data_IF_281925738548
#
_entry.id   IF_281925738548
#
_cell.length_a   1.000
_cell.length_b   1.000
_cell.length_c   1.000
_cell.angle_alpha   90.00
_cell.angle_beta   90.00
_cell.angle_gamma   90.00
#
_symmetry.space_group_name_H-M   'P 1'
#
loop_
_entity.id
_entity.type
_entity.pdbx_description
1 polymer ?
#
# COMPACT_ATOMS: atom_id res chain seq x y z
N UNK A 1 -6.88 51.90 20.99
CA UNK A 1 -7.04 51.84 22.43
C UNK A 1 -7.88 51.47 23.15
N UNK A 2 -8.05 50.67 24.27
CA UNK A 2 -9.19 49.76 25.26
C UNK A 2 -9.33 48.68 24.59
N UNK A 3 -8.86 47.38 24.43
CA UNK A 3 -9.32 46.17 25.03
C UNK A 3 -10.42 46.17 26.77
N UNK A 4 -11.11 45.29 26.35
CA UNK A 4 -11.31 45.05 27.80
C UNK A 4 -12.18 43.59 27.58
N UNK A 5 -11.05 42.62 28.37
CA UNK A 5 -11.93 41.03 28.54
C UNK A 5 -12.28 41.36 30.34
N UNK A 6 -13.21 40.59 30.33
CA UNK A 6 -13.73 39.70 31.36
C UNK A 6 -13.98 37.91 31.42
N UNK A 7 -13.87 37.67 31.59
CA UNK A 7 -13.64 37.04 33.14
C UNK A 7 -15.06 36.41 33.06
N UNK A 8 -15.01 35.29 33.70
CA UNK A 8 -14.63 33.98 34.79
C UNK A 8 -15.49 32.95 34.74
N UNK A 9 -15.36 31.73 34.77
CA UNK A 9 -14.93 30.71 35.70
C UNK A 9 -15.43 29.61 35.98
N UNK A 10 -15.03 28.11 36.15
CA UNK A 10 -15.26 27.32 37.21
C UNK A 10 -16.16 26.14 36.42
N UNK A 11 -15.36 24.96 36.08
CA UNK A 11 -15.28 23.82 36.40
C UNK A 11 -16.60 23.42 37.13
N UNK A 12 -16.78 22.17 36.53
CA UNK A 12 -17.11 21.07 37.06
C UNK A 12 -18.07 20.39 37.83
N UNK A 13 -18.94 19.95 37.43
CA UNK A 13 -19.30 18.81 38.32
C UNK A 13 -20.19 17.76 36.99
N UNK A 14 -19.63 16.34 37.67
CA UNK A 14 -20.12 15.21 36.87
C UNK A 14 -22.07 14.55 37.72
N UNK A 15 -22.34 13.74 37.04
CA UNK A 15 -23.14 13.17 37.96
C UNK A 15 -24.62 12.91 37.13
N UNK A 16 -24.67 11.32 36.33
CA UNK A 16 -25.77 10.39 36.47
C UNK A 16 -27.55 10.58 36.13
N UNK A 17 -27.92 10.01 35.28
CA UNK A 17 -28.93 9.26 35.24
C UNK A 17 -30.46 9.39 34.37
N UNK A 18 -30.36 9.09 33.20
CA UNK A 18 -31.86 7.99 33.06
C UNK A 18 -33.30 7.98 32.99
N UNK A 19 -33.92 7.93 32.04
CA UNK A 19 -35.48 7.32 31.80
C UNK A 19 -35.19 7.74 30.49
N UNK A 20 -36.20 7.34 29.66
CA UNK A 20 -37.42 6.92 29.14
C UNK A 20 -37.60 6.07 27.51
N UNK A 21 -38.63 5.17 28.43
CA UNK A 21 -39.19 3.78 28.01
C UNK A 21 -40.47 3.95 27.89
N UNK A 22 -41.24 3.89 26.75
CA UNK A 22 -42.32 3.42 26.39
C UNK A 22 -42.49 3.32 24.17
N UNK A 23 -42.90 2.11 24.12
CA UNK A 23 -43.91 1.54 23.16
C UNK A 23 -44.25 2.41 22.19
N UNK A 24 -45.06 1.74 20.96
CA UNK A 24 -45.46 0.10 20.95
C UNK A 24 -45.54 0.08 19.36
N UNK A 25 -45.71 -1.33 19.51
CA UNK A 25 -46.34 -1.97 18.40
C UNK A 25 -47.25 -1.37 16.62
N UNK A 26 -46.38 -2.42 15.64
CA UNK A 26 -47.12 -2.91 15.11
C UNK A 26 -47.59 -3.33 13.49
N UNK A 27 -46.54 -4.15 12.60
CA UNK A 27 -47.14 -4.88 11.29
C UNK A 27 -45.65 -5.95 11.01
N UNK A 28 -45.78 -6.85 10.73
CA UNK A 28 -46.96 -7.66 10.35
C UNK A 28 -46.64 -8.89 10.46
N UNK A 29 -46.84 -10.08 10.76
CA UNK A 29 -46.51 -11.83 10.37
C UNK A 29 -46.49 -12.18 8.76
N UNK A 30 -45.55 -13.17 8.59
CA UNK A 30 -45.33 -14.22 7.81
C UNK A 30 -43.98 -14.85 7.77
N UNK A 31 -43.94 -15.76 8.69
CA UNK A 31 -43.05 -16.70 8.54
C UNK A 31 -41.96 -17.01 7.36
N UNK A 32 -41.11 -17.11 7.83
CA UNK A 32 -39.94 -18.16 7.51
C UNK A 32 -39.55 -18.80 8.63
N UNK A 33 -39.90 -20.40 8.72
CA UNK A 33 -38.78 -21.24 9.66
C UNK A 33 -38.09 -21.20 8.98
N UNK A 34 -36.68 -20.93 9.43
CA UNK A 34 -35.43 -21.23 9.13
C UNK A 34 -34.23 -21.24 10.38
N UNK A 35 -34.18 -22.12 11.11
CA UNK A 35 -33.07 -22.65 12.13
C UNK A 35 -32.14 -21.30 11.23
N UNK A 36 -31.97 -20.58 11.56
CA UNK A 36 -30.24 -19.91 11.10
C UNK A 36 -29.24 -20.43 12.31
N UNK A 37 -28.66 -21.31 12.34
CA UNK A 37 -27.70 -22.05 13.23
C UNK A 37 -26.53 -20.71 13.91
N UNK A 38 -26.46 -20.97 15.18
CA UNK A 38 -25.64 -19.55 15.61
C UNK A 38 -24.31 -19.34 15.17
N UNK A 39 -23.89 -20.25 13.98
CA UNK A 39 -22.35 -20.45 13.91
C UNK A 39 -21.87 -19.65 12.73
N UNK A 40 -22.15 -18.69 12.45
CA UNK A 40 -21.96 -17.53 11.40
C UNK A 40 -21.20 -16.04 11.28
N UNK A 41 -20.87 -16.05 12.71
CA UNK A 41 -20.12 -14.71 12.81
C UNK A 41 -19.00 -15.46 13.83
N UNK A 42 -18.11 -15.94 12.88
CA UNK A 42 -17.24 -16.21 13.30
C UNK A 42 -16.05 -15.79 12.08
N UNK A 43 -15.16 -14.57 12.55
CA UNK A 43 -13.87 -14.47 12.06
C UNK A 43 -13.59 -13.83 10.39
N UNK A 44 -14.68 -12.85 9.89
CA UNK A 44 -14.14 -11.43 8.85
C UNK A 44 -13.31 -10.97 9.55
N UNK A 45 -11.64 -10.79 8.75
CA UNK A 45 -10.88 -9.97 9.83
C UNK A 45 -10.91 -9.46 8.11
N UNK A 46 -11.26 -7.79 8.39
CA UNK A 46 -11.64 -6.50 7.19
C UNK A 46 -10.16 -6.26 7.16
N UNK A 47 -9.26 -5.95 5.54
CA UNK A 47 -8.43 -5.33 5.38
C UNK A 47 -7.80 -4.30 5.01
N UNK A 48 -9.51 -3.53 6.11
CA UNK A 48 -8.69 -2.45 6.85
C UNK A 48 -8.33 -2.51 8.29
N UNK A 49 -8.51 -3.17 9.03
CA UNK A 49 -8.15 -3.56 10.14
C UNK A 49 -6.36 -4.06 10.14
N UNK A 50 -6.19 -4.61 9.09
CA UNK A 50 -4.40 -5.14 8.98
C UNK A 50 -4.02 -4.18 8.38
N UNK A 51 -4.22 -3.39 7.83
CA UNK A 51 -3.92 -1.78 6.92
C UNK A 51 -3.42 -1.17 8.58
N UNK A 52 -4.18 -0.75 9.20
CA UNK A 52 -3.98 0.38 10.46
C UNK A 52 -3.28 -0.51 11.13
N UNK A 53 -3.30 -1.83 11.44
CA UNK A 53 -2.00 -2.71 12.51
C UNK A 53 -0.56 -1.99 11.70
N UNK A 54 -0.49 -2.62 10.48
CA UNK A 54 0.84 -2.51 9.27
C UNK A 54 0.58 -1.19 9.31
N UNK A 55 0.29 -0.04 9.08
CA UNK A 55 0.75 1.03 9.53
C UNK A 55 1.04 1.70 10.41
N UNK A 56 0.51 1.14 11.86
CA UNK A 56 1.56 1.53 13.02
C UNK A 56 2.60 0.92 13.00
N UNK A 57 2.82 -0.11 12.99
CA UNK A 57 4.07 -1.19 13.02
C UNK A 57 5.41 -0.41 11.75
N UNK A 58 4.65 -0.06 10.57
CA UNK A 58 5.65 0.51 9.81
C UNK A 58 6.21 1.94 10.09
N UNK A 59 5.56 2.30 10.34
CA UNK A 59 6.09 4.02 10.70
C UNK A 59 6.95 3.55 12.53
N UNK A 60 6.56 2.56 13.08
CA UNK A 60 8.07 2.44 14.13
C UNK A 60 9.33 2.57 13.30
N UNK A 61 9.54 1.83 12.15
CA UNK A 61 10.51 1.03 11.99
C UNK A 61 11.17 2.72 10.47
N UNK A 62 10.17 3.26 9.95
CA UNK A 62 10.46 3.76 8.60
C UNK A 62 9.82 3.03 7.80
N UNK A 63 9.27 1.68 7.19
CA UNK A 63 8.88 0.82 6.37
C UNK A 63 7.69 1.66 5.78
N UNK A 64 7.74 1.22 4.51
CA UNK A 64 6.33 1.42 3.62
C UNK A 64 5.45 0.48 2.53
N UNK A 65 3.83 0.50 3.12
CA UNK A 65 3.21 -0.85 2.72
C UNK A 65 3.43 -0.60 0.90
N UNK A 66 3.64 -1.68 0.55
CA UNK A 66 3.51 -1.83 -1.18
C UNK A 66 2.15 -2.55 -1.34
N UNK A 67 1.80 -3.89 -0.65
CA UNK A 67 0.40 -4.09 -0.79
C UNK A 67 -0.20 -4.89 0.06
N UNK A 68 -1.36 -4.87 0.71
CA UNK A 68 -2.10 -5.87 2.00
C UNK A 68 -2.93 -6.69 0.45
N UNK A 69 -2.85 -8.64 0.65
CA UNK A 69 -3.85 -9.13 -0.01
C UNK A 69 -4.16 -9.75 0.87
N UNK A 70 -5.85 -10.00 1.44
CA UNK A 70 -6.46 -11.24 1.76
C UNK A 70 -6.97 -11.42 1.08
N UNK A 71 -7.15 -12.71 1.30
CA UNK A 71 -7.98 -14.10 0.01
C UNK A 71 -8.71 -14.89 1.17
N UNK A 72 -9.60 -15.44 0.62
CA UNK A 72 -10.69 -15.99 1.46
C UNK A 72 -10.25 -17.32 1.82
N UNK A 73 -9.18 -18.37 1.08
CA UNK A 73 -8.61 -18.86 1.66
C UNK A 73 -7.79 -18.93 3.13
N UNK A 74 -8.01 -17.83 4.11
CA UNK A 74 -6.94 -17.79 5.06
C UNK A 74 -6.01 -17.44 5.25
N UNK A 75 -5.25 -16.51 3.95
CA UNK A 75 -4.02 -15.98 3.58
C UNK A 75 -4.14 -15.08 3.51
N UNK A 76 -3.53 -14.34 4.27
CA UNK A 76 -2.93 -12.61 4.33
C UNK A 76 -1.26 -12.84 3.75
N UNK A 77 -1.27 -11.58 2.78
CA UNK A 77 0.07 -11.59 2.17
C UNK A 77 0.26 -9.94 2.49
N UNK A 78 1.11 -9.70 3.11
CA UNK A 78 1.75 -8.47 3.42
C UNK A 78 3.06 -7.29 2.70
N UNK A 79 3.21 -7.08 1.51
CA UNK A 79 4.05 -6.37 1.11
C UNK A 79 5.09 -5.35 1.70
N UNK A 80 5.87 -5.73 2.39
CA UNK A 80 6.57 -4.17 2.82
C UNK A 80 7.95 -3.81 2.44
N UNK A 81 8.62 -2.47 2.14
CA UNK A 81 9.87 -2.24 1.70
C UNK A 81 9.95 -0.79 2.19
N UNK A 82 11.38 -0.35 2.46
CA UNK A 82 12.06 0.37 2.70
C UNK A 82 13.00 1.15 2.15
N UNK A 83 12.98 2.73 1.74
CA UNK A 83 14.66 3.42 0.82
C UNK A 83 15.85 2.40 1.38
N UNK A 84 15.67 2.13 2.15
CA UNK A 84 17.69 1.54 2.54
C UNK A 84 17.28 -0.18 1.87
N UNK A 85 15.80 -0.58 1.74
CA UNK A 85 16.04 -1.90 1.21
C UNK A 85 15.36 -2.48 2.73
N UNK A 86 13.94 -3.35 3.35
CA UNK A 86 13.88 -3.90 3.96
C UNK A 86 14.60 -4.99 4.64
N UNK A 87 15.32 -5.32 5.84
CA UNK A 87 15.97 -7.10 6.03
C UNK A 87 14.73 -7.63 6.40
N UNK A 88 15.36 -9.14 6.90
CA UNK A 88 14.90 -10.14 7.29
C UNK A 88 14.06 -9.99 9.00
N UNK A 89 14.68 -9.06 9.18
CA UNK A 89 14.04 -8.32 10.83
C UNK A 89 12.88 -7.73 10.75
N UNK A 90 12.72 -6.96 9.89
CA UNK A 90 11.41 -5.94 9.45
C UNK A 90 10.74 -7.02 8.89
N UNK A 91 10.58 -7.90 8.55
CA UNK A 91 9.62 -8.76 8.17
C UNK A 91 8.97 -9.49 9.13
N UNK A 92 9.98 -10.00 10.50
CA UNK A 92 9.69 -10.63 11.31
C UNK A 92 9.35 -9.58 12.14
N UNK A 93 9.51 -8.60 12.49
CA UNK A 93 8.76 -7.98 13.26
C UNK A 93 7.72 -7.07 12.93
N UNK A 94 6.80 -6.86 11.65
CA UNK A 94 5.67 -7.06 11.29
C UNK A 94 5.15 -8.08 11.51
N UNK A 95 5.40 -9.41 11.15
CA UNK A 95 4.48 -10.61 11.26
C UNK A 95 3.92 -10.61 12.79
N UNK A 96 4.65 -10.51 13.83
CA UNK A 96 4.92 -10.80 14.81
C UNK A 96 3.99 -9.70 15.33
N UNK A 97 4.17 -7.85 15.03
CA UNK A 97 2.80 -7.56 15.31
C UNK A 97 1.67 -7.50 15.22
N UNK A 98 1.34 -8.02 13.84
CA UNK A 98 0.39 -8.77 12.86
C UNK A 98 -0.32 -9.73 14.27
N UNK A 99 0.02 -10.71 14.27
CA UNK A 99 -0.38 -11.78 15.22
C UNK A 99 -0.30 -11.47 16.74
N UNK A 100 0.48 -10.47 17.38
CA UNK A 100 0.05 -9.85 18.67
C UNK A 100 -0.90 -9.06 18.23
N UNK A 101 -1.61 -8.72 17.43
CA UNK A 101 -2.43 -7.21 17.19
C UNK A 101 -3.99 -8.30 17.21
N UNK A 102 -4.10 -9.39 16.46
CA UNK A 102 -5.20 -9.96 15.89
C UNK A 102 -5.35 -11.02 17.04
N UNK A 103 -4.34 -11.45 18.16
CA UNK A 103 -4.51 -12.34 18.53
C UNK A 103 -5.25 -13.59 18.39
N UNK A 104 -6.17 -14.44 18.70
CA UNK A 104 -7.14 -15.84 18.64
C UNK A 104 -7.35 -15.51 17.45
N UNK A 105 -8.23 -14.47 16.79
CA UNK A 105 -8.44 -14.31 15.27
C UNK A 105 -7.37 -14.72 14.32
N UNK A 106 -6.37 -14.81 14.62
CA UNK A 106 -5.09 -14.86 13.04
C UNK A 106 -4.62 -16.77 13.19
N UNK A 107 -5.42 -17.67 14.58
CA UNK A 107 -4.70 -18.35 14.49
C UNK A 107 -4.85 -19.70 13.54
N UNK A 108 -6.70 -19.41 12.11
CA UNK A 108 -6.99 -19.81 11.69
C UNK A 108 -5.88 -18.88 10.01
N UNK A 109 -5.69 -18.27 10.45
CA UNK A 109 -4.78 -17.57 9.18
C UNK A 109 -3.19 -17.93 8.75
N UNK A 110 -2.73 -17.86 7.38
CA UNK A 110 -1.38 -17.90 7.21
C UNK A 110 -1.32 -16.47 6.73
N UNK A 111 -0.37 -16.05 7.47
CA UNK A 111 0.83 -14.64 7.36
C UNK A 111 1.76 -14.32 6.76
N UNK A 112 1.82 -14.07 5.35
CA UNK A 112 3.00 -13.61 4.88
C UNK A 112 3.63 -12.64 4.93
N UNK A 113 4.78 -12.02 5.23
CA UNK A 113 5.34 -11.00 5.00
C UNK A 113 6.51 -10.99 4.35
N UNK A 114 6.57 -10.01 3.53
CA UNK A 114 7.63 -10.26 2.38
C UNK A 114 8.28 -8.89 1.57
N UNK A 115 8.72 -8.90 0.92
CA UNK A 115 9.62 -7.92 0.23
C UNK A 115 9.31 -7.82 -1.12
N UNK A 116 9.19 -6.73 -1.56
CA UNK A 116 9.21 -6.55 -3.36
C UNK A 116 9.71 -6.79 -4.33
N UNK A 117 9.87 -8.27 -4.78
CA UNK A 117 10.65 -9.05 -5.63
C UNK A 117 10.88 -7.92 -6.66
N UNK A 118 11.95 -7.97 -8.20
CA UNK A 118 12.63 -7.48 -8.17
C UNK A 118 11.64 -7.57 -9.84
N UNK A 119 11.35 -8.62 -9.93
CA UNK A 119 10.27 -9.00 -11.77
C UNK A 119 8.59 -8.62 -11.11
N UNK A 120 8.51 -8.06 -10.25
CA UNK A 120 7.07 -7.43 -9.56
C UNK A 120 7.05 -5.93 -10.27
N UNK A 121 5.84 -5.45 -11.19
CA UNK A 121 5.57 -4.38 -11.21
C UNK A 121 5.39 -3.34 -10.01
N UNK A 122 5.64 -1.91 -10.01
CA UNK A 122 5.49 -1.33 -9.42
C UNK A 122 4.04 -0.70 -8.70
N UNK A 123 3.28 -0.77 -7.82
CA UNK A 123 2.11 -0.11 -7.27
C UNK A 123 2.37 1.55 -6.48
N UNK A 124 3.35 1.88 -5.98
CA UNK A 124 3.46 2.79 -4.83
C UNK A 124 4.19 3.72 -5.38
N UNK A 125 4.33 5.26 -5.24
CA UNK A 125 5.17 6.13 -5.82
C UNK A 125 6.19 6.03 -5.35
N UNK A 126 6.46 5.81 -3.64
CA UNK A 126 7.73 5.19 -2.90
C UNK A 126 8.42 4.16 -3.65
N UNK A 127 8.49 3.41 -4.62
CA UNK A 127 8.98 2.75 -5.34
C UNK A 127 10.06 3.39 -6.47
N UNK A 128 9.18 4.44 -6.80
CA UNK A 128 9.55 4.86 -8.21
C UNK A 128 10.44 5.37 -7.38
N UNK A 129 10.51 6.48 -6.46
CA UNK A 129 11.29 7.30 -5.74
C UNK A 129 12.85 7.11 -5.25
N UNK A 130 12.53 5.51 -4.67
CA UNK A 130 13.64 4.44 -4.42
C UNK A 130 14.38 4.24 -5.48
N UNK A 131 14.05 3.74 -6.72
CA UNK A 131 14.48 3.88 -7.80
C UNK A 131 15.11 4.63 -8.76
N UNK A 132 14.76 6.03 -8.58
CA UNK A 132 15.89 6.82 -9.12
C UNK A 132 17.42 6.80 -9.13
N UNK A 133 17.96 6.25 -10.36
CA UNK A 133 19.19 6.52 -10.81
C UNK A 133 19.39 4.94 -11.30
N UNK A 134 18.20 3.85 -10.83
CA UNK A 134 18.25 2.57 -11.48
C UNK A 134 17.82 1.70 -12.84
N UNK A 135 18.22 0.53 -13.08
CA UNK A 135 17.41 0.81 -14.69
C UNK A 135 16.51 -0.04 -14.46
N UNK A 136 14.76 0.23 -15.13
CA UNK A 136 13.58 -0.11 -15.26
C UNK A 136 13.54 -0.43 -16.51
N UNK A 137 12.36 -1.42 -16.75
CA UNK A 137 11.66 -1.25 -17.65
C UNK A 137 10.45 -0.97 -17.71
N UNK A 138 10.08 0.37 -18.90
CA UNK A 138 8.39 0.57 -18.86
C UNK A 138 7.33 -0.12 -20.15
N UNK A 139 6.93 -0.59 -19.76
CA UNK A 139 5.69 -1.56 -20.82
C UNK A 139 4.66 0.00 -20.77
N UNK A 140 4.50 0.35 -22.00
CA UNK A 140 3.25 1.35 -21.66
C UNK A 140 1.86 0.37 -22.61
N UNK A 141 1.17 1.52 -22.09
CA UNK A 141 -0.49 0.96 -22.76
C UNK A 141 -0.68 0.47 -24.38
N UNK A 142 0.43 0.55 -24.81
CA UNK A 142 0.67 0.57 -26.33
C UNK A 142 1.07 -0.88 -26.90
N UNK A 143 1.68 -1.58 -25.83
CA UNK A 143 2.45 -2.96 -25.69
C UNK A 143 3.93 -2.37 -26.00
N UNK A 144 4.58 -1.01 -26.28
CA UNK A 144 6.01 -0.78 -26.44
C UNK A 144 6.60 -1.14 -24.99
N UNK A 145 7.89 -1.68 -25.25
CA UNK A 145 8.77 -1.67 -23.91
C UNK A 145 9.86 -0.92 -23.78
N UNK A 146 9.91 -0.05 -23.19
CA UNK A 146 11.47 0.89 -22.81
C UNK A 146 12.18 0.46 -22.46
N UNK A 147 13.60 0.30 -22.39
CA UNK A 147 14.48 -0.01 -21.04
C UNK A 147 15.36 1.04 -20.52
N UNK A 148 16.10 1.54 -20.12
CA UNK A 148 16.28 2.65 -19.32
C UNK A 148 16.94 2.94 -17.91
N UNK A 149 17.98 4.45 -17.77
CA UNK A 149 17.39 4.67 -16.45
C UNK A 149 16.88 5.36 -15.92
N UNK A 150 16.42 5.36 -14.68
CA UNK A 150 14.98 6.24 -14.07
C UNK A 150 15.61 7.49 -13.43
N UNK A 151 15.43 8.67 -13.87
CA UNK A 151 16.21 9.85 -13.31
C UNK A 151 15.74 10.64 -12.67
N UNK A 152 14.21 10.80 -12.53
CA UNK A 152 13.04 11.85 -12.10
C UNK A 152 12.05 10.79 -12.02
N UNK A 153 11.11 11.05 -11.25
CA UNK A 153 9.67 11.12 -10.96
C UNK A 153 8.97 12.35 -10.01
N UNK A 154 7.95 12.82 -10.87
CA UNK A 154 7.36 14.23 -10.47
C UNK A 154 6.16 13.89 -10.49
N UNK A 155 5.51 12.84 -9.74
CA UNK A 155 4.06 12.47 -9.58
C UNK A 155 3.46 12.17 -10.55
N UNK A 156 3.72 13.12 -11.42
CA UNK A 156 2.21 12.81 -12.53
C UNK A 156 3.19 11.63 -14.03
N UNK A 157 4.34 12.55 -14.06
CA UNK A 157 5.53 11.43 -14.87
C UNK A 157 6.54 11.27 -14.75
N UNK A 158 7.93 10.44 -15.40
CA UNK A 158 8.99 9.73 -15.01
C UNK A 158 10.15 10.15 -16.23
N UNK A 159 11.03 10.84 -15.66
CA UNK A 159 11.90 11.19 -16.69
C UNK A 159 12.69 9.84 -16.98
N UNK A 160 12.98 8.86 -18.05
CA UNK A 160 14.29 7.53 -18.06
C UNK A 160 14.94 8.32 -19.62
N UNK A 161 16.05 7.82 -19.10
CA UNK A 161 17.72 7.78 -20.12
C UNK A 161 16.97 6.62 -20.94
N UNK A 162 17.14 6.40 -22.24
CA UNK A 162 16.90 5.10 -22.99
C UNK A 162 18.39 5.66 -23.65
N UNK A 163 19.15 4.16 -23.32
CA UNK A 163 20.43 4.13 -24.75
C UNK A 163 20.03 3.07 -25.95
N UNK A 164 20.16 3.77 -27.04
CA UNK A 164 19.68 3.29 -28.49
C UNK A 164 21.14 3.49 -29.02
N UNK A 165 21.09 2.61 -29.62
CA UNK A 165 22.31 1.88 -31.17
C UNK A 165 21.73 2.59 -32.33
N UNK A 166 22.15 3.54 -32.77
CA UNK A 166 21.49 4.23 -34.01
C UNK A 166 22.63 4.63 -34.78
N UNK A 167 22.39 3.23 -36.31
CA UNK A 167 23.47 4.39 -37.25
C UNK A 167 23.18 5.33 -37.75
N UNK A 168 23.98 6.15 -37.32
CA UNK A 168 23.86 7.52 -38.13
C UNK A 168 24.63 7.12 -39.81
N UNK A 169 23.48 8.09 -40.43
CA UNK A 169 23.74 7.51 -42.05
C UNK A 169 25.27 8.49 -42.18
N UNK A 170 26.44 7.26 -42.87
CA UNK A 170 27.49 7.53 -43.74
C UNK A 170 29.29 7.10 -42.53
N UNK A 171 28.51 6.35 -40.97
CA UNK A 171 29.44 5.50 -40.78
C UNK A 171 29.10 4.13 -40.51
N UNK A 172 30.19 3.19 -40.56
CA UNK A 172 29.98 1.42 -40.63
C UNK A 172 29.85 1.35 -39.04
N UNK A 173 30.29 2.35 -37.88
CA UNK A 173 30.38 1.87 -36.77
C UNK A 173 28.90 2.27 -35.71
N UNK A 174 27.94 1.66 -35.29
CA UNK A 174 26.97 2.23 -34.13
C UNK A 174 27.54 3.29 -32.82
N UNK A 175 27.07 4.07 -33.30
CA UNK A 175 27.32 5.04 -32.16
C UNK A 175 25.88 4.79 -30.67
N UNK A 176 26.65 5.09 -29.49
CA UNK A 176 25.55 4.81 -28.72
C UNK A 176 24.68 6.47 -28.58
N UNK A 177 23.59 6.53 -28.73
CA UNK A 177 22.73 7.62 -28.57
C UNK A 177 22.11 7.28 -26.67
N UNK A 178 22.21 8.56 -26.07
CA UNK A 178 21.42 9.02 -25.19
C UNK A 178 20.26 9.13 -25.30
N UNK A 179 19.20 9.06 -24.87
CA UNK A 179 17.87 10.43 -25.21
C UNK A 179 17.24 10.03 -23.65
N UNK A 180 16.94 11.08 -23.44
CA UNK A 180 15.90 11.45 -22.35
C UNK A 180 14.27 11.59 -22.59
N UNK A 181 13.55 10.65 -22.53
CA UNK A 181 12.19 10.51 -22.87
C UNK A 181 11.05 10.94 -21.39
N UNK A 182 10.32 11.78 -21.71
CA UNK A 182 9.24 11.73 -19.93
C UNK A 182 8.05 11.03 -21.20
N UNK A 183 7.70 10.19 -19.79
CA UNK A 183 6.60 9.06 -19.76
C UNK A 183 5.46 10.11 -18.88
N UNK A 184 4.30 10.00 -19.26
CA UNK A 184 3.21 10.23 -18.51
C UNK A 184 2.77 9.05 -17.81
N UNK A 185 2.58 8.68 -16.46
CA UNK A 185 1.52 7.70 -15.29
C UNK A 185 1.07 6.87 -16.34
N UNK A 186 -0.27 7.94 -16.97
CA UNK A 186 -1.29 7.25 -17.66
C UNK A 186 -1.40 6.38 -18.91
N UNK A 187 0.13 6.42 -19.28
CA UNK A 187 0.34 5.82 -20.65
C UNK A 187 1.17 4.52 -20.18
N UNK A 188 1.76 4.33 -18.94
CA UNK A 188 2.27 3.25 -17.92
C UNK A 188 1.34 1.98 -18.04
N UNK A 189 1.59 0.90 -18.56
CA UNK A 189 0.81 -0.05 -18.08
C UNK A 189 1.26 -0.93 -16.57
N UNK A 190 2.56 -1.04 -17.17
CA UNK A 190 3.46 -1.72 -15.53
C UNK A 190 5.27 -1.15 -16.07
N UNK A 191 5.80 -0.97 -14.72
CA UNK A 191 7.41 -0.45 -14.64
C UNK A 191 7.38 -1.24 -13.43
N UNK A 192 8.90 -2.06 -14.05
CA UNK A 192 10.11 -3.09 -13.29
C UNK A 192 11.59 -2.86 -13.03
N UNK A 193 11.87 -3.41 -12.27
CA UNK A 193 13.38 -2.91 -11.88
C UNK A 193 13.99 -4.10 -12.73
N UNK A 194 14.95 -3.74 -13.88
CA UNK A 194 16.36 -4.65 -14.16
C UNK A 194 17.58 -4.46 -13.14
N UNK A 195 18.08 -5.62 -13.04
CA UNK A 195 19.03 -5.86 -13.12
C UNK A 195 20.02 -5.88 -14.10
N UNK A 196 20.95 -4.91 -14.30
CA UNK A 196 21.87 -5.36 -15.77
C UNK A 196 23.01 -5.95 -15.18
N UNK A 197 23.36 -7.02 -15.77
CA UNK A 197 24.80 -7.49 -15.07
C UNK A 197 26.04 -7.26 -16.20
N UNK A 198 26.99 -5.92 -15.83
CA UNK A 198 27.71 -5.55 -16.48
C UNK A 198 28.85 -6.43 -16.85
#
# INVERSE_FOLDING_TARGET
>A
MAGINFKDNQQTFCIFRKIFYFCIRKCAESKFLGDKVPYFIENMIEKQDILDIVSSAAAEKGLFIVDVIATPAKKITVVIDNFAGAGIDDCVFISRKIEASLGDRIADFDVEVSTPGLDKPFKVEQQYLKSIGKDVEICLSNGEKHKGKLLKYSGESIEVEVERMVKREGKKKKEKVTEKINFNLDKIKTTRLIITFK
#
